data_IF_810190339578
#
_entry.id   IF_810190339578
#
_cell.length_a   1.000
_cell.length_b   1.000
_cell.length_c   1.000
_cell.angle_alpha   90.00
_cell.angle_beta   90.00
_cell.angle_gamma   90.00
#
_symmetry.space_group_name_H-M   'P 1'
#
loop_
_entity.id
_entity.type
_entity.pdbx_description
1 polymer ?
#
# COMPACT_ATOMS: atom_id res chain seq x y z
N UNK A 1 -7.69 -0.20 12.95
CA UNK A 1 -6.29 -0.88 11.97
C UNK A 1 -5.33 0.62 12.00
N UNK A 2 -4.43 0.63 12.93
CA UNK A 2 -3.71 1.91 12.85
C UNK A 2 -2.94 1.25 11.66
N UNK A 3 -2.89 1.73 10.43
CA UNK A 3 -2.11 1.93 9.38
C UNK A 3 -1.52 3.45 9.54
N UNK A 4 -0.22 3.69 9.85
CA UNK A 4 0.35 4.92 10.41
C UNK A 4 0.81 5.60 8.82
N UNK A 5 -0.01 5.68 8.05
CA UNK A 5 -0.18 6.36 6.60
C UNK A 5 0.51 7.94 7.19
N UNK A 6 1.51 8.59 5.73
CA UNK A 6 1.86 9.56 5.71
C UNK A 6 0.73 10.75 5.45
N UNK A 7 0.85 11.61 5.99
CA UNK A 7 -0.16 12.84 5.50
C UNK A 7 -0.32 13.06 4.32
N UNK A 8 0.25 13.07 3.26
CA UNK A 8 0.61 12.69 1.73
C UNK A 8 -0.81 11.58 1.19
N UNK A 9 -0.43 10.45 2.29
CA UNK A 9 -1.15 8.87 1.71
C UNK A 9 -2.15 8.98 1.91
N UNK A 10 -2.15 9.68 3.53
CA UNK A 10 -3.91 10.10 3.49
C UNK A 10 -4.61 10.96 3.65
N UNK A 11 -4.17 11.74 2.61
CA UNK A 11 -5.28 12.55 1.51
C UNK A 11 -5.21 12.12 0.26
N UNK A 12 -4.16 11.48 -0.23
CA UNK A 12 -4.43 10.60 -1.42
C UNK A 12 -5.79 9.44 -1.55
N UNK A 13 -5.11 9.10 -0.18
CA UNK A 13 -6.71 7.72 0.20
C UNK A 13 -7.90 8.31 0.87
N UNK A 14 -8.39 9.46 1.23
CA UNK A 14 -9.07 10.36 1.62
C UNK A 14 -9.83 10.96 0.27
N UNK A 15 -9.38 11.23 -0.87
CA UNK A 15 -9.51 11.87 -1.95
C UNK A 15 -10.23 10.62 -2.90
N UNK A 16 -9.65 9.32 -2.74
CA UNK A 16 -10.07 7.93 -3.59
C UNK A 16 -11.32 8.40 -2.72
N UNK A 17 -11.54 8.02 -1.44
CA UNK A 17 -12.95 7.31 -0.48
C UNK A 17 -13.94 8.30 -1.11
N UNK A 18 -13.66 9.90 -1.58
CA UNK A 18 -14.65 10.96 -1.60
C UNK A 18 -15.24 10.43 -3.12
N UNK A 19 -14.28 10.97 -3.96
CA UNK A 19 -14.87 10.72 -5.05
C UNK A 19 -15.62 8.95 -5.69
N UNK A 20 -15.19 7.72 -4.93
CA UNK A 20 -16.00 6.53 -4.87
C UNK A 20 -17.15 6.90 -4.63
N UNK A 21 -17.34 7.21 -3.36
CA UNK A 21 -18.56 7.68 -2.71
C UNK A 21 -19.91 8.77 -3.44
N UNK A 22 -19.14 9.59 -3.86
CA UNK A 22 -19.79 10.67 -4.90
C UNK A 22 -20.30 9.79 -6.15
N UNK A 23 -19.69 8.69 -6.70
CA UNK A 23 -19.42 8.24 -8.09
C UNK A 23 -21.05 7.31 -7.56
N UNK A 24 -20.91 6.35 -6.12
CA UNK A 24 -22.43 5.50 -5.39
C UNK A 24 -23.11 6.68 -5.77
N UNK A 25 -23.25 7.62 -5.19
CA UNK A 25 -24.54 8.92 -5.15
C UNK A 25 -24.68 8.85 -6.86
N UNK A 26 -24.27 8.99 -7.53
CA UNK A 26 -24.83 9.37 -8.96
C UNK A 26 -25.59 8.13 -9.74
N UNK A 27 -24.55 6.74 -9.45
CA UNK A 27 -25.32 5.53 -9.53
C UNK A 27 -26.56 5.35 -9.42
N UNK A 28 -26.51 6.07 -7.98
CA UNK A 28 -28.20 5.43 -7.38
C UNK A 28 -29.31 6.59 -8.14
N UNK A 29 -28.41 7.76 -8.29
CA UNK A 29 -29.57 9.06 -8.73
C UNK A 29 -29.93 8.49 -9.88
N UNK A 30 -28.86 7.87 -10.87
CA UNK A 30 -29.34 7.07 -12.59
C UNK A 30 -30.56 6.03 -11.90
N UNK A 31 -30.52 5.30 -11.68
CA UNK A 31 -30.98 4.47 -11.19
C UNK A 31 -32.90 4.78 -10.70
N UNK A 32 -32.60 5.96 -9.91
CA UNK A 32 -34.29 6.63 -9.26
C UNK A 32 -34.46 7.16 -10.48
N UNK A 33 -33.75 8.21 -11.60
CA UNK A 33 -34.69 8.26 -12.79
C UNK A 33 -34.57 7.45 -13.94
N UNK A 34 -34.24 6.61 -14.10
CA UNK A 34 -34.69 5.49 -14.83
C UNK A 34 -35.94 4.70 -14.35
N UNK A 35 -36.55 4.77 -13.58
CA UNK A 35 -37.53 4.14 -13.03
C UNK A 35 -38.39 5.29 -12.96
N UNK A 36 -38.59 6.60 -12.50
CA UNK A 36 -39.22 7.83 -12.77
C UNK A 36 -40.09 7.73 -14.49
N UNK A 37 -38.45 7.79 -14.94
CA UNK A 37 -38.93 7.41 -16.46
C UNK A 37 -39.49 6.53 -17.08
N UNK A 38 -39.69 5.67 -16.40
CA UNK A 38 -40.34 4.31 -16.85
C UNK A 38 -42.11 4.49 -16.51
N UNK A 39 -41.96 4.74 -15.22
CA UNK A 39 -43.35 5.42 -15.04
C UNK A 39 -44.36 6.18 -15.65
N UNK A 40 -43.33 7.37 -15.77
CA UNK A 40 -43.47 8.34 -16.64
C UNK A 40 -44.40 7.99 -18.05
N UNK A 41 -43.29 7.13 -18.34
CA UNK A 41 -43.27 6.51 -20.25
C UNK A 41 -44.66 6.13 -20.26
N UNK A 42 -45.07 4.55 -19.13
CA UNK A 42 -45.70 3.47 -19.47
C UNK A 42 -46.58 3.38 -18.73
N UNK A 43 -46.77 4.14 -17.55
CA UNK A 43 -48.46 4.48 -16.50
C UNK A 43 -49.23 5.63 -16.90
N UNK A 44 -49.67 5.60 -18.52
CA UNK A 44 -50.21 6.85 -18.34
C UNK A 44 -51.59 6.69 -17.93
N UNK A 45 -52.24 7.81 -17.72
CA UNK A 45 -53.51 7.34 -17.57
C UNK A 45 -55.17 6.96 -17.66
N UNK A 46 -54.68 6.44 -19.32
CA UNK A 46 -55.59 5.58 -19.86
C UNK A 46 -55.67 4.40 -20.02
N UNK A 47 -54.94 3.41 -18.95
CA UNK A 47 -54.82 1.73 -19.31
C UNK A 47 -55.58 1.08 -17.95
N UNK A 48 -56.07 0.07 -18.36
CA UNK A 48 -57.45 -0.73 -17.92
C UNK A 48 -56.65 -1.31 -16.60
N UNK A 49 -55.50 -1.15 -15.97
CA UNK A 49 -54.79 -1.87 -14.67
C UNK A 49 -54.83 -1.20 -13.42
N UNK A 50 -54.48 -1.35 -12.36
CA UNK A 50 -54.31 -1.22 -11.19
C UNK A 50 -53.31 -0.12 -10.89
N UNK A 51 -53.26 1.42 -11.47
CA UNK A 51 -51.75 2.10 -11.89
C UNK A 51 -51.21 2.18 -10.50
N UNK A 52 -51.94 1.96 -9.57
CA UNK A 52 -51.47 2.18 -7.96
C UNK A 52 -50.79 0.53 -7.33
N UNK A 53 -51.04 -0.29 -7.60
CA UNK A 53 -50.49 -1.42 -7.41
C UNK A 53 -49.13 -1.62 -8.03
N UNK A 54 -49.08 -1.38 -9.58
CA UNK A 54 -47.92 -1.45 -10.47
C UNK A 54 -47.06 -0.28 -10.08
N UNK A 55 -47.27 0.95 -9.35
CA UNK A 55 -46.64 1.77 -8.90
C UNK A 55 -45.66 1.17 -8.07
N UNK A 56 -46.80 0.80 -6.95
CA UNK A 56 -45.66 0.33 -5.57
C UNK A 56 -44.94 -0.52 -6.03
N UNK A 57 -45.28 -1.75 -6.74
CA UNK A 57 -44.74 -2.80 -7.20
C UNK A 57 -43.22 -2.59 -7.54
N UNK A 58 -43.16 -1.62 -8.53
CA UNK A 58 -42.24 -0.59 -9.26
C UNK A 58 -41.31 0.02 -7.93
N UNK A 59 -41.80 1.06 -7.22
CA UNK A 59 -41.06 1.14 -6.41
C UNK A 59 -40.21 0.45 -4.81
N UNK A 60 -40.97 -0.19 -5.00
CA UNK A 60 -40.38 -1.86 -3.81
C UNK A 60 -39.37 -2.18 -4.47
N UNK A 61 -39.25 -2.57 -5.71
CA UNK A 61 -38.57 -3.15 -7.24
C UNK A 61 -37.29 -2.20 -7.30
N UNK A 62 -37.52 -0.94 -7.59
CA UNK A 62 -36.38 0.27 -6.98
C UNK A 62 -35.19 0.84 -6.63
N UNK A 63 -36.23 0.59 -5.01
CA UNK A 63 -35.54 0.60 -3.73
C UNK A 63 -34.76 -1.05 -3.17
N UNK A 64 -35.15 -2.26 -3.82
CA UNK A 64 -34.44 -3.45 -3.46
C UNK A 64 -33.24 -3.50 -4.43
N UNK A 65 -33.59 -2.86 -5.65
CA UNK A 65 -32.09 -3.03 -6.51
C UNK A 65 -31.05 -1.66 -6.20
N UNK A 66 -31.65 -0.75 -5.45
CA UNK A 66 -30.92 0.43 -4.97
C UNK A 66 -30.32 0.03 -3.44
N UNK A 67 -30.67 -0.32 -2.84
CA UNK A 67 -30.23 -1.54 -1.56
C UNK A 67 -28.90 -2.18 -2.23
N UNK A 68 -29.35 -3.30 -2.94
CA UNK A 68 -28.22 -4.55 -2.82
C UNK A 68 -26.99 -3.80 -4.27
N UNK A 69 -27.21 -2.47 -4.89
CA UNK A 69 -26.26 -1.72 -5.13
C UNK A 69 -25.23 -1.09 -4.39
N UNK A 70 -25.86 0.05 -3.28
CA UNK A 70 -25.30 0.71 -2.69
C UNK A 70 -24.43 -0.31 -1.26
N UNK A 71 -24.94 -1.77 -1.13
CA UNK A 71 -24.04 -2.85 -0.04
C UNK A 71 -23.06 -3.17 -1.03
N UNK A 72 -23.53 -4.04 -2.24
CA UNK A 72 -22.26 -3.86 -2.79
C UNK A 72 -20.91 -2.81 -3.30
N UNK A 73 -21.69 -1.94 -3.78
CA UNK A 73 -20.69 -1.05 -3.65
C UNK A 73 -19.50 -0.70 -3.00
N UNK A 74 -20.20 -0.18 -1.10
CA UNK A 74 -19.57 -0.12 -0.06
C UNK A 74 -18.57 -0.69 0.11
N UNK A 75 -18.94 -2.37 -0.22
CA UNK A 75 -18.37 -3.58 -0.03
C UNK A 75 -17.13 -3.51 -0.63
N UNK A 76 -16.97 -3.04 -2.00
CA UNK A 76 -15.80 -2.83 -3.05
C UNK A 76 -15.06 -1.86 -2.50
N UNK A 77 -16.10 -0.58 -2.11
CA UNK A 77 -15.32 0.57 -1.65
C UNK A 77 -13.98 0.25 -0.45
N UNK A 78 -14.46 -0.71 0.53
CA UNK A 78 -13.97 -0.37 1.95
C UNK A 78 -12.53 -1.31 1.24
N UNK A 79 -13.09 -2.89 0.82
CA UNK A 79 -11.85 -3.63 0.17
C UNK A 79 -11.20 -3.24 -0.38
N UNK A 80 -11.29 -1.96 -1.47
CA UNK A 80 -10.39 -1.13 -2.25
C UNK A 80 -9.39 -0.42 -1.15
N UNK A 81 -9.86 0.64 -0.48
CA UNK A 81 -9.81 1.00 0.36
C UNK A 81 -8.62 0.38 1.17
N UNK A 82 -9.06 -0.61 1.64
CA UNK A 82 -7.92 -1.57 2.69
C UNK A 82 -6.58 -1.83 1.37
N UNK A 83 -6.93 -2.46 0.40
CA UNK A 83 -5.48 -2.80 -0.43
C UNK A 83 -5.04 -1.61 -0.79
N UNK A 84 -5.49 -0.66 -0.99
CA UNK A 84 -4.68 0.81 -1.64
C UNK A 84 -4.06 1.19 0.35
N UNK A 85 -4.56 1.59 1.10
CA UNK A 85 -3.73 1.33 2.18
C UNK A 85 -2.82 1.19 2.57
N UNK A 86 -2.59 -0.66 2.37
CA UNK A 86 -1.42 -1.72 2.07
C UNK A 86 -0.53 -1.39 1.49
N UNK A 87 -1.15 -0.59 -0.14
CA UNK A 87 -0.12 -0.53 -0.64
C UNK A 87 0.72 0.71 -0.72
N UNK A 88 0.34 1.61 -0.01
CA UNK A 88 1.21 2.58 0.66
C UNK A 88 1.63 2.92 1.46
N UNK A 89 1.06 1.91 2.75
CA UNK A 89 1.97 1.42 3.68
C UNK A 89 3.06 0.64 2.92
N UNK A 90 3.10 -0.03 2.01
CA UNK A 90 4.38 -0.72 1.76
C UNK A 90 5.32 -0.04 0.67
N UNK A 91 5.00 1.29 -0.01
CA UNK A 91 5.77 1.99 -0.68
C UNK A 91 6.53 2.65 0.16
N UNK A 92 6.17 3.24 1.71
CA UNK A 92 6.60 4.33 2.32
C UNK A 92 7.45 3.32 3.11
N UNK A 93 7.33 2.15 3.38
CA UNK A 93 8.66 1.23 4.10
C UNK A 93 9.97 1.60 2.96
N UNK A 94 9.33 1.20 2.06
CA UNK A 94 10.70 1.63 0.78
C UNK A 94 10.86 2.97 0.12
N UNK A 95 10.19 3.87 1.26
CA UNK A 95 10.51 5.49 0.69
C UNK A 95 10.03 6.13 -0.46
N UNK A 96 9.03 5.32 -0.74
CA UNK A 96 8.07 5.81 -2.22
C UNK A 96 6.67 6.28 -2.18
N UNK A 97 6.64 7.32 -2.10
CA UNK A 97 5.38 8.39 -2.18
C UNK A 97 4.63 7.56 -3.73
N UNK A 98 3.28 7.49 -3.20
CA UNK A 98 2.29 6.99 -3.74
C UNK A 98 1.40 7.94 -4.49
N UNK A 99 1.16 8.63 -5.74
CA UNK A 99 -0.01 9.72 -5.67
C UNK A 99 -0.66 9.06 -6.30
N UNK A 100 -2.00 9.03 -6.82
CA UNK A 100 -2.96 8.90 -7.48
C UNK A 100 -3.31 9.85 -8.93
N UNK A 101 -2.96 9.09 -9.44
CA UNK A 101 -4.23 9.84 -10.76
C UNK A 101 -5.39 9.69 -11.14
N UNK A 102 -6.51 10.41 -10.13
CA UNK A 102 -7.70 9.89 -10.31
C UNK A 102 -8.32 10.21 -11.82
N UNK A 103 -7.60 11.17 -12.62
CA UNK A 103 -8.14 11.59 -14.37
C UNK A 103 -7.59 10.21 -14.98
N UNK A 104 -6.81 9.77 -14.78
CA UNK A 104 -6.32 8.56 -15.72
C UNK A 104 -6.96 7.35 -15.11
N UNK A 105 -7.98 7.31 -13.94
CA UNK A 105 -8.52 6.11 -14.16
C UNK A 105 -10.22 6.26 -14.90
N UNK A 106 -10.57 7.72 -15.11
CA UNK A 106 -11.23 7.46 -15.98
C UNK A 106 -11.60 7.38 -17.23
N UNK A 107 -10.18 7.18 -17.70
CA UNK A 107 -9.67 6.98 -18.98
C UNK A 107 -10.91 5.54 -19.80
N UNK A 108 -11.72 6.14 -20.23
CA UNK A 108 -12.89 5.09 -20.71
C UNK A 108 -11.76 4.20 -21.88
N UNK A 109 -10.63 4.26 -22.60
CA UNK A 109 -9.65 3.18 -23.39
C UNK A 109 -9.71 2.69 -22.46
N UNK A 110 -8.63 3.07 -21.08
CA UNK A 110 -8.25 1.97 -20.51
C UNK A 110 -9.02 1.07 -19.54
N UNK A 111 -10.34 1.51 -19.30
CA UNK A 111 -11.47 1.22 -18.46
C UNK A 111 -11.63 -0.62 -19.46
N UNK A 112 -12.26 0.17 -21.25
CA UNK A 112 -12.71 -1.00 -21.72
C UNK A 112 -11.18 -2.06 -22.81
N UNK A 113 -10.08 -1.75 -22.00
CA UNK A 113 -9.13 -2.95 -22.56
C UNK A 113 -8.51 -3.65 -20.59
N UNK A 114 -8.94 -2.78 -19.74
CA UNK A 114 -8.77 -4.11 -18.76
C UNK A 114 -10.72 -4.80 -18.62
N UNK A 115 -11.59 -4.26 -19.33
CA UNK A 115 -12.44 -5.28 -19.73
C UNK A 115 -12.65 -6.40 -20.56
N UNK A 116 -11.22 -6.29 -21.22
CA UNK A 116 -11.32 -7.32 -22.74
C UNK A 116 -10.07 -8.33 -22.19
N UNK A 117 -9.53 -8.03 -20.51
CA UNK A 117 -8.50 -8.92 -20.74
C UNK A 117 -8.94 -10.06 -19.19
N UNK A 118 -8.68 -10.94 -20.13
CA UNK A 118 -8.27 -12.23 -19.10
C UNK A 118 -7.56 -12.40 -17.79
N UNK A 119 -8.03 -13.10 -16.87
CA UNK A 119 -7.03 -12.96 -15.88
C UNK A 119 -5.49 -13.64 -16.09
N UNK A 120 -5.28 -14.32 -17.20
CA UNK A 120 -4.08 -14.78 -17.62
C UNK A 120 -3.42 -14.14 -18.65
N UNK A 121 -4.12 -13.30 -19.78
CA UNK A 121 -3.59 -12.23 -20.31
C UNK A 121 -2.87 -10.75 -19.50
N UNK A 122 -4.01 -10.95 -18.41
CA UNK A 122 -3.02 -9.92 -17.77
C UNK A 122 -2.02 -9.91 -17.20
N UNK A 123 -1.81 -11.41 -16.78
CA UNK A 123 -0.52 -11.49 -15.99
C UNK A 123 0.52 -12.09 -17.09
N UNK A 124 0.25 -12.20 -18.34
CA UNK A 124 1.11 -12.31 -19.27
C UNK A 124 1.38 -11.34 -19.90
N UNK A 125 0.80 -9.89 -19.87
CA UNK A 125 0.92 -8.45 -20.25
C UNK A 125 2.22 -8.12 -19.21
N UNK A 126 2.15 -8.63 -17.93
CA UNK A 126 2.95 -7.82 -16.99
C UNK A 126 4.36 -9.07 -17.51
N UNK A 127 4.19 -10.09 -17.62
CA UNK A 127 5.59 -10.87 -18.86
C UNK A 127 5.82 -10.20 -20.16
N UNK A 128 5.13 -9.75 -21.21
CA UNK A 128 5.34 -9.06 -22.25
C UNK A 128 5.67 -7.81 -22.21
N UNK A 129 5.75 -6.84 -20.87
CA UNK A 129 6.13 -5.47 -20.87
C UNK A 129 7.50 -6.02 -20.45
N UNK A 130 7.63 -7.00 -19.32
CA UNK A 130 8.87 -7.31 -18.71
C UNK A 130 9.88 -8.00 -19.69
N UNK A 131 9.07 -8.46 -20.97
CA UNK A 131 9.98 -9.11 -22.21
C UNK A 131 10.12 -8.04 -23.21
N UNK A 132 9.27 -7.27 -23.56
CA UNK A 132 9.39 -6.03 -24.54
C UNK A 132 10.67 -4.92 -24.07
N UNK A 133 10.45 -4.74 -22.48
CA UNK A 133 11.55 -3.73 -21.88
C UNK A 133 12.64 -4.47 -22.30
N UNK A 134 13.05 -6.13 -21.90
CA UNK A 134 14.35 -7.01 -21.72
C UNK A 134 14.92 -6.55 -23.70
N UNK A 135 14.26 -6.47 -24.58
CA UNK A 135 15.05 -6.58 -26.05
C UNK A 135 14.60 -4.88 -26.12
N UNK A 136 14.31 -3.63 -25.61
CA UNK A 136 14.59 -2.34 -25.96
C UNK A 136 14.93 -1.34 -24.91
N UNK A 137 15.45 -2.39 -23.69
CA UNK A 137 16.29 -1.15 -22.84
C UNK A 137 18.01 -1.78 -22.69
N UNK A 138 18.13 -1.52 -23.83
CA UNK A 138 19.53 -1.18 -24.29
C UNK A 138 18.99 0.57 -24.21
N UNK A 139 19.82 1.13 -23.11
CA UNK A 139 19.28 2.57 -23.66
C UNK A 139 19.88 2.79 -24.41
N UNK A 140 19.16 3.28 -25.53
CA UNK A 140 19.54 4.44 -26.70
C UNK A 140 19.71 6.07 -25.61
N UNK A 141 20.89 5.87 -25.45
CA UNK A 141 21.29 7.13 -24.53
C UNK A 141 21.27 8.30 -25.98
N UNK A 142 20.34 9.10 -26.14
CA UNK A 142 20.31 10.25 -26.33
C UNK A 142 21.50 11.15 -25.83
N UNK A 143 22.49 10.79 -26.31
CA UNK A 143 24.00 11.50 -25.77
C UNK A 143 23.93 13.10 -26.05
N UNK A 144 24.20 13.75 -24.91
CA UNK A 144 24.41 15.05 -24.32
C UNK A 144 23.21 15.50 -23.68
N UNK A 145 22.84 15.26 -22.51
CA UNK A 145 21.78 15.98 -21.37
C UNK A 145 23.03 15.90 -20.07
N UNK A 146 22.85 17.10 -19.41
CA UNK A 146 23.43 17.32 -18.16
C UNK A 146 23.32 16.56 -17.33
N UNK A 147 21.86 16.05 -16.99
CA UNK A 147 21.25 14.98 -16.28
C UNK A 147 21.71 14.08 -15.98
N UNK A 148 22.33 13.22 -17.18
CA UNK A 148 22.85 11.45 -17.43
C UNK A 148 24.40 11.74 -16.60
N UNK A 149 25.39 12.90 -16.74
CA UNK A 149 26.78 13.22 -16.59
C UNK A 149 26.45 13.18 -14.89
N UNK A 150 25.86 13.78 -14.37
CA UNK A 150 25.33 14.32 -12.98
C UNK A 150 24.68 12.65 -12.51
N UNK A 151 23.93 12.42 -12.38
CA UNK A 151 23.72 11.09 -12.07
C UNK A 151 24.38 9.66 -12.37
N UNK A 152 25.15 9.56 -13.86
CA UNK A 152 26.16 8.72 -13.34
C UNK A 152 27.79 8.77 -12.71
N UNK A 153 27.94 10.68 -12.15
CA UNK A 153 29.08 10.79 -11.21
C UNK A 153 28.37 10.39 -10.14
N UNK A 154 27.08 10.51 -10.21
CA UNK A 154 26.98 10.98 -8.19
C UNK A 154 26.81 9.37 -8.04
N UNK A 155 26.51 7.72 -8.60
CA UNK A 155 26.36 6.21 -8.86
C UNK A 155 27.75 6.26 -8.70
N UNK A 156 28.63 6.74 -9.52
CA UNK A 156 30.18 6.84 -9.31
C UNK A 156 30.73 6.75 -7.73
N UNK A 157 30.12 8.00 -7.57
CA UNK A 157 30.35 8.29 -5.91
C UNK A 157 29.94 7.69 -4.71
N UNK A 158 28.93 7.32 -5.10
CA UNK A 158 28.18 6.44 -3.91
C UNK A 158 29.01 5.40 -4.27
N UNK A 159 29.37 4.64 -5.03
CA UNK A 159 30.20 3.56 -4.98
C UNK A 159 31.89 3.74 -4.45
N UNK A 160 31.95 4.87 -4.69
CA UNK A 160 33.43 5.33 -4.03
C UNK A 160 33.22 5.22 -2.60
N UNK A 161 32.41 5.60 -2.12
CA UNK A 161 32.00 6.49 -0.92
C UNK A 161 31.87 4.71 -0.29
N UNK A 162 31.07 4.00 -0.42
CA UNK A 162 30.55 2.62 0.04
C UNK A 162 32.06 1.67 -0.30
N UNK A 163 33.02 1.63 -1.48
CA UNK A 163 34.14 1.18 -0.92
C UNK A 163 34.97 1.82 0.20
N UNK A 164 35.17 2.86 0.51
CA UNK A 164 36.03 3.61 1.26
C UNK A 164 35.45 3.40 2.63
N UNK A 165 34.04 3.60 3.29
CA UNK A 165 33.55 2.82 4.37
C UNK A 165 33.78 1.17 4.87
N UNK A 166 33.98 0.34 3.78
CA UNK A 166 33.99 -1.10 3.75
C UNK A 166 35.41 -1.16 4.36
N UNK A 167 36.30 -0.55 3.29
CA UNK A 167 38.14 -0.53 3.80
C UNK A 167 38.35 0.11 4.99
N UNK A 168 37.76 1.47 5.46
CA UNK A 168 37.82 1.85 6.71
C UNK A 168 37.12 0.97 7.73
N UNK A 169 36.03 0.25 8.10
CA UNK A 169 35.51 -0.68 8.89
C UNK A 169 36.92 -1.77 9.41
N UNK A 170 37.10 -2.28 8.19
CA UNK A 170 38.15 -3.30 8.10
C UNK A 170 39.41 -2.66 8.37
N UNK A 171 40.31 -1.86 8.47
CA UNK A 171 41.01 -0.94 9.17
C UNK A 171 40.52 -0.71 10.79
N UNK A 172 39.48 -0.39 10.58
CA UNK A 172 38.80 0.00 12.46
C UNK A 172 39.07 -1.66 13.13
N UNK A 173 38.42 -2.55 12.50
CA UNK A 173 38.46 -3.69 12.72
C UNK A 173 39.52 -4.71 13.59
N UNK A 174 40.52 -4.07 12.17
CA UNK A 174 41.94 -4.42 12.51
C UNK A 174 42.98 -3.98 13.29
N UNK A 175 42.43 -2.53 13.87
CA UNK A 175 43.54 -1.58 14.44
C UNK A 175 43.58 -2.41 15.79
N UNK A 176 44.90 -2.53 16.31
CA UNK A 176 45.41 -2.66 17.58
C UNK A 176 44.74 -2.10 18.56
N UNK A 177 44.16 -0.79 18.33
CA UNK A 177 43.67 -0.33 19.43
C UNK A 177 41.86 -0.96 19.81
N UNK A 178 41.47 -1.19 18.57
CA UNK A 178 40.29 -1.65 18.76
C UNK A 178 40.34 -3.25 18.71
N UNK A 179 41.06 -3.82 18.63
CA UNK A 179 41.56 -5.47 19.18
C UNK A 179 41.64 -5.26 20.46
N UNK A 180 42.59 -4.14 21.43
CA UNK A 180 42.44 -4.48 22.60
C UNK A 180 41.20 -4.20 23.21
N UNK A 181 40.75 -3.04 22.77
CA UNK A 181 39.84 -2.56 23.32
C UNK A 181 38.44 -4.13 23.43
N UNK A 182 38.24 -4.66 22.49
CA UNK A 182 37.32 -5.86 22.33
C UNK A 182 37.56 -6.76 23.20
N UNK A 183 38.69 -7.03 23.62
CA UNK A 183 39.31 -8.07 24.76
C UNK A 183 39.47 -7.58 25.90
N UNK A 184 39.36 -5.99 26.28
CA UNK A 184 38.97 -5.41 27.69
C UNK A 184 37.37 -5.89 27.72
N UNK A 185 36.59 -5.46 26.39
CA UNK A 185 35.13 -5.73 26.62
C UNK A 185 34.95 -6.89 27.26
N UNK A 186 35.03 -7.90 26.46
CA UNK A 186 35.40 -9.30 27.01
C UNK A 186 35.87 -10.08 28.08
N UNK A 187 36.61 -9.29 28.62
CA UNK A 187 37.15 -9.50 30.10
C UNK A 187 36.64 -8.83 31.13
N UNK A 188 35.84 -7.62 30.33
CA UNK A 188 34.79 -6.99 31.62
C UNK A 188 33.03 -7.94 31.39
N UNK A 189 32.96 -8.68 30.75
CA UNK A 189 32.00 -8.95 30.44
C UNK A 189 32.08 -10.49 31.34
N UNK A 190 33.41 -11.18 31.20
CA UNK A 190 33.60 -12.17 31.98
C UNK A 190 33.44 -11.62 33.63
N UNK A 191 34.05 -10.48 34.21
CA UNK A 191 33.94 -10.44 35.17
C UNK A 191 32.23 -9.92 35.55
N UNK A 192 31.62 -9.55 34.69
CA UNK A 192 30.34 -9.24 34.70
C UNK A 192 29.51 -10.66 35.20
N UNK A 193 29.79 -11.45 34.34
CA UNK A 193 29.01 -13.11 34.34
C UNK A 193 29.18 -13.50 35.64
N UNK A 194 31.24 -13.59 36.45
CA UNK A 194 31.24 -14.10 37.13
C UNK A 194 30.83 -13.08 38.81
N UNK A 195 30.51 -11.73 38.82
CA UNK A 195 29.99 -11.33 39.71
C UNK A 195 27.77 -11.13 39.84
N UNK A 196 27.41 -11.53 38.65
CA UNK A 196 26.35 -12.26 38.96
C UNK A 196 25.98 -13.91 39.23
N UNK A 197 26.99 -14.48 39.07
CA UNK A 197 26.91 -15.86 39.59
C UNK A 197 27.33 -15.75 41.20
N UNK A 198 28.17 -15.09 41.59
CA UNK A 198 28.58 -14.66 43.28
C UNK A 198 27.04 -14.18 43.94
N UNK A 199 27.09 -13.06 43.06
CA UNK A 199 25.89 -12.26 43.97
C UNK A 199 24.70 -13.17 44.13
N UNK A 200 24.41 -14.27 42.52
CA UNK A 200 23.41 -14.94 43.34
C UNK A 200 23.57 -16.30 44.09
N UNK A 201 24.77 -16.66 44.53
CA UNK A 201 25.03 -17.26 45.50
C UNK A 201 24.71 -16.72 47.04
N UNK A 202 25.12 -15.46 47.25
CA UNK A 202 24.42 -14.56 48.16
C UNK A 202 23.65 -14.19 48.41
N UNK A 203 22.69 -14.52 47.28
CA UNK A 203 21.09 -14.21 47.78
C UNK A 203 20.68 -15.25 47.99
N UNK A 204 21.11 -16.51 47.82
CA UNK A 204 20.25 -18.12 48.28
C UNK A 204 20.93 -18.02 49.64
N UNK A 205 22.24 -17.57 50.31
CA UNK A 205 22.65 -17.82 51.57
C UNK A 205 22.44 -17.20 52.79
N UNK A 206 21.89 -15.83 51.97
CA UNK A 206 21.21 -15.18 52.91
C UNK A 206 19.72 -15.52 52.86
N UNK A 207 19.06 -15.96 52.10
CA UNK A 207 17.69 -16.63 52.09
C UNK A 207 17.90 -18.23 52.95
N UNK A 208 18.99 -18.91 53.21
CA UNK A 208 19.03 -20.02 54.02
C UNK A 208 19.21 -19.75 55.27
N UNK A 209 20.27 -18.40 55.67
CA UNK A 209 20.04 -18.18 56.89
C UNK A 209 19.13 -17.55 57.52
N UNK A 210 17.69 -17.18 57.23
CA UNK A 210 16.73 -16.55 57.34
C UNK A 210 15.46 -18.12 57.87
N UNK A 211 16.24 -18.99 57.53
CA UNK A 211 15.01 -20.14 57.52
C UNK A 211 15.53 -21.12 58.98
N UNK A 212 16.26 -20.67 59.27
CA UNK A 212 17.32 -21.71 60.20
C UNK A 212 17.29 -20.80 61.78
N UNK A 213 16.61 -19.81 62.04
CA UNK A 213 16.68 -19.34 63.31
C UNK A 213 14.82 -19.26 63.20
#
# INVERSE_FOLDING_TARGET
>A
MNVNLTPLHQKELARFLQLFRERVTKHLQAIDAEFEDLQSDRLSADDVYNQKDICEALQLLAFAIKSNVRIEMQELINMNALLLGRAMATAQKHKVDLTLDIGAVENRELLKRVERLDVAEWASDCKSIASKDAQKARPNVSEEGPYVEDFRRSEEKIRELESRIHENEQHISQSKQFQAMRQMIDKKNEQLRVLRERLQQYELEDEQLVEDD
#
